data_IF_594363650374
#
_entry.id   IF_594363650374
#
_cell.length_a   1.000
_cell.length_b   1.000
_cell.length_c   1.000
_cell.angle_alpha   90.00
_cell.angle_beta   90.00
_cell.angle_gamma   90.00
#
_symmetry.space_group_name_H-M   'P 1'
#
loop_
_entity.id
_entity.type
_entity.pdbx_description
1 polymer ?
#
# COMPACT_ATOMS: atom_id res chain seq x y z
N UNK A 1 1.54 12.32 3.86
CA UNK A 1 0.03 11.99 3.50
C UNK A 1 -0.21 11.53 2.03
N UNK A 2 -0.34 12.88 1.47
CA UNK A 2 -0.67 12.95 -0.21
C UNK A 2 -0.40 12.19 -0.79
N UNK A 3 1.25 11.83 -0.73
CA UNK A 3 2.31 11.06 -1.37
C UNK A 3 1.20 9.59 -0.97
N UNK A 4 1.16 8.87 -0.03
CA UNK A 4 0.97 8.03 0.26
C UNK A 4 -0.49 7.47 -0.04
N UNK A 5 -1.19 8.79 -0.29
CA UNK A 5 -2.61 8.46 -1.05
C UNK A 5 -2.67 8.65 -2.58
N UNK A 6 -1.66 9.06 -3.06
CA UNK A 6 -0.86 8.35 -4.35
C UNK A 6 -0.65 7.46 -4.86
N UNK A 7 0.04 7.24 -3.78
CA UNK A 7 0.60 5.53 -4.28
C UNK A 7 -0.66 4.83 -3.75
N UNK A 8 -1.07 4.53 -2.69
CA UNK A 8 -1.90 3.75 -2.45
C UNK A 8 -3.32 3.36 -3.05
N UNK A 9 -4.38 4.65 -3.55
CA UNK A 9 -5.12 4.60 -4.10
C UNK A 9 -4.54 4.70 -5.44
N UNK A 10 -4.11 5.75 -5.91
CA UNK A 10 -4.19 6.42 -7.23
C UNK A 10 -3.36 5.34 -8.29
N UNK A 11 -2.30 4.88 -7.58
CA UNK A 11 -1.43 3.84 -8.55
C UNK A 11 -1.98 2.62 -8.21
N UNK A 12 -1.79 1.87 -6.68
CA UNK A 12 -2.51 0.41 -6.34
C UNK A 12 -3.76 0.29 -6.75
N UNK A 13 -4.78 1.40 -6.08
CA UNK A 13 -5.69 0.89 -6.85
C UNK A 13 -6.75 1.00 -5.74
N UNK A 14 -6.35 0.90 -4.23
CA UNK A 14 -7.04 0.66 -2.88
C UNK A 14 -8.19 1.62 -3.14
N UNK A 15 -9.09 1.59 -2.19
CA UNK A 15 -10.47 2.70 -1.83
C UNK A 15 -9.17 3.58 -0.59
N UNK A 16 -9.96 4.90 -0.56
CA UNK A 16 -9.35 5.74 0.59
C UNK A 16 -10.32 5.53 1.51
N UNK A 17 -11.13 4.87 2.55
CA UNK A 17 -12.08 4.60 3.03
C UNK A 17 -12.23 5.98 4.46
N UNK A 18 -10.65 6.26 4.89
CA UNK A 18 -10.98 7.00 5.65
C UNK A 18 -9.78 8.17 6.13
N UNK A 19 -10.45 8.90 6.31
CA UNK A 19 -8.92 10.45 6.62
C UNK A 19 -9.22 10.73 8.07
N UNK A 20 -8.58 10.84 8.61
CA UNK A 20 -7.89 11.09 10.57
C UNK A 20 -7.03 12.07 10.51
N UNK A 21 -7.12 12.39 11.59
CA UNK A 21 -6.14 13.60 11.88
C UNK A 21 -4.57 12.75 12.09
N UNK A 22 -4.00 12.47 11.29
CA UNK A 22 -2.57 12.44 10.95
C UNK A 22 -2.43 10.63 10.43
N UNK A 23 -3.67 10.16 9.33
CA UNK A 23 -3.43 9.35 8.95
C UNK A 23 -4.43 9.07 7.73
N UNK A 24 -4.29 8.59 6.84
CA UNK A 24 -5.04 7.81 5.67
C UNK A 24 -5.35 6.39 5.65
N UNK A 25 -6.12 5.71 5.26
CA UNK A 25 -6.99 4.42 5.73
C UNK A 25 -7.66 4.13 4.13
N UNK A 26 -6.99 2.54 3.88
CA UNK A 26 -7.03 2.08 2.50
C UNK A 26 -7.71 0.48 2.56
N UNK A 27 -9.16 0.25 1.65
CA UNK A 27 -9.19 -0.95 1.63
C UNK A 27 -9.48 -1.45 0.12
N UNK A 28 -10.01 -2.13 -0.26
CA UNK A 28 -10.50 -3.28 -0.82
C UNK A 28 -11.79 -4.12 -0.89
N UNK A 29 -12.83 -3.49 -1.96
CA UNK A 29 -14.15 -4.99 -1.95
C UNK A 29 -15.26 -4.38 -0.65
N UNK A 30 -14.55 -2.66 -0.50
CA UNK A 30 -15.70 -2.03 0.73
C UNK A 30 -15.41 -2.43 2.02
N UNK A 31 -14.64 -3.24 2.18
CA UNK A 31 -13.82 -3.19 3.74
C UNK A 31 -13.50 -2.13 4.43
N UNK A 32 -13.26 -2.40 5.93
CA UNK A 32 -13.33 -0.78 6.46
C UNK A 32 -12.16 -0.52 6.20
N UNK A 33 -10.73 -0.91 6.42
CA UNK A 33 -9.72 -0.92 6.53
C UNK A 33 -8.75 -2.18 6.31
N UNK A 34 -7.50 -2.40 5.49
CA UNK A 34 -6.68 -3.42 5.37
C UNK A 34 -5.48 -2.66 5.72
N UNK A 35 -4.86 -1.82 4.89
CA UNK A 35 -3.82 -1.12 5.13
C UNK A 35 -4.17 1.06 6.00
N UNK A 36 -3.33 1.07 6.82
CA UNK A 36 -3.25 2.76 7.07
C UNK A 36 -1.84 3.05 6.68
N UNK A 37 -1.52 4.69 6.11
CA UNK A 37 0.00 5.16 6.46
C UNK A 37 -0.54 6.54 7.27
N UNK A 38 0.22 6.94 8.36
CA UNK A 38 -0.27 7.55 9.33
C UNK A 38 1.61 8.48 9.78
N UNK A 39 0.95 9.79 10.07
CA UNK A 39 2.31 10.46 10.60
C UNK A 39 2.60 10.98 11.83
N UNK A 40 1.99 9.95 13.06
CA UNK A 40 2.10 9.84 14.24
C UNK A 40 3.50 10.43 15.10
N UNK A 41 4.62 9.19 14.58
CA UNK A 41 5.41 9.66 15.36
C UNK A 41 6.70 10.01 14.24
N UNK A 42 6.27 9.97 12.75
CA UNK A 42 7.56 10.03 11.63
C UNK A 42 6.85 11.30 10.42
N UNK A 43 6.50 12.24 11.48
CA UNK A 43 6.24 13.36 10.19
C UNK A 43 7.54 13.91 9.65
N UNK A 44 7.35 14.19 8.23
CA UNK A 44 8.45 14.34 7.66
C UNK A 44 9.41 13.37 7.90
N UNK A 45 9.65 12.10 8.34
CA UNK A 45 10.74 11.22 7.44
C UNK A 45 10.47 10.92 6.48
N UNK A 46 11.98 10.76 5.59
CA UNK A 46 12.10 10.21 4.37
C UNK A 46 12.26 8.94 4.37
N UNK A 47 12.94 7.97 3.33
CA UNK A 47 12.97 6.55 2.99
C UNK A 47 13.81 6.12 4.24
N UNK A 48 13.28 4.74 4.63
CA UNK A 48 14.17 3.77 5.19
C UNK A 48 15.51 4.02 5.09
N UNK A 49 16.37 3.80 5.92
CA UNK A 49 17.75 3.68 5.35
C UNK A 49 17.96 2.01 5.67
N UNK A 50 18.64 1.73 4.95
CA UNK A 50 19.29 0.33 5.84
C UNK A 50 20.76 -0.10 6.04
N UNK A 51 20.70 -0.73 7.24
CA UNK A 51 20.05 -2.10 7.74
C UNK A 51 19.55 -1.20 9.00
N UNK A 52 17.45 -1.43 8.94
CA UNK A 52 17.05 -1.42 10.13
C UNK A 52 15.99 -2.14 10.10
N UNK A 53 15.35 -2.66 11.74
CA UNK A 53 14.63 -3.40 12.40
C UNK A 53 13.20 -2.36 11.81
N UNK A 54 12.29 -3.11 11.20
CA UNK A 54 10.68 -2.87 10.68
C UNK A 54 10.13 -3.43 9.70
N UNK A 55 9.08 -3.41 9.50
CA UNK A 55 7.79 -3.69 8.16
C UNK A 55 9.21 -4.41 6.84
N UNK A 56 9.14 -5.60 6.78
CA UNK A 56 9.93 -5.39 5.63
C UNK A 56 9.34 -5.38 4.10
N UNK A 57 8.02 -6.14 4.09
CA UNK A 57 7.38 -6.10 3.20
C UNK A 57 5.95 -6.43 2.99
N UNK A 58 4.78 -6.14 2.27
CA UNK A 58 3.10 -6.14 2.28
C UNK A 58 3.20 -7.04 0.94
N UNK A 59 2.51 -8.27 1.50
CA UNK A 59 1.97 -9.43 0.13
C UNK A 59 0.11 -9.39 0.18
N UNK A 60 -0.17 -8.55 -0.90
CA UNK A 60 -1.50 -8.12 -1.18
C UNK A 60 -1.66 -9.56 -2.42
N UNK A 61 -2.69 -10.22 -1.87
CA UNK A 61 -3.80 -11.84 -1.96
C UNK A 61 -4.96 -10.98 -2.82
N UNK A 62 -4.88 -11.17 -4.38
CA UNK A 62 -5.99 -10.95 -4.86
C UNK A 62 -6.92 -12.24 -6.01
N UNK A 63 -8.10 -12.04 -5.99
CA UNK A 63 -8.59 -13.36 -6.92
C UNK A 63 -8.13 -12.81 -8.27
N UNK A 64 -7.85 -13.81 -9.71
CA UNK A 64 -7.52 -13.40 -10.40
C UNK A 64 -7.79 -12.00 -11.68
N UNK A 65 -9.56 -11.86 -11.55
CA UNK A 65 -9.72 -10.56 -12.02
C UNK A 65 -9.22 -9.13 -11.55
N UNK A 66 -8.93 -9.14 -10.32
CA UNK A 66 -8.09 -8.34 -9.36
C UNK A 66 -6.73 -8.37 -9.45
N UNK A 67 -6.97 -9.40 -9.37
CA UNK A 67 -4.74 -9.21 -9.39
C UNK A 67 -4.42 -8.56 -11.05
N UNK A 68 -5.35 -9.19 -12.39
CA UNK A 68 -5.09 -8.65 -13.57
C UNK A 68 -4.95 -7.28 -13.43
N UNK A 69 -5.87 -6.94 -13.30
CA UNK A 69 -6.48 -5.31 -12.64
C UNK A 69 -5.07 -4.48 -12.35
N UNK A 70 -4.87 -5.47 -11.40
CA UNK A 70 -3.65 -4.67 -10.40
C UNK A 70 -2.11 -5.02 -11.23
N UNK A 71 -2.02 -5.98 -11.50
CA UNK A 71 -0.77 -6.17 -12.23
C UNK A 71 -0.77 -4.63 -13.55
N UNK A 72 -1.68 -5.00 -14.10
CA UNK A 72 -2.03 -3.71 -15.24
C UNK A 72 -1.61 -2.25 -14.65
N UNK A 73 -1.76 -2.09 -14.02
CA UNK A 73 -1.68 -0.45 -12.92
C UNK A 73 -0.12 -0.97 -12.73
N UNK A 74 0.14 -1.76 -12.12
CA UNK A 74 1.96 -1.61 -11.15
C UNK A 74 2.94 -2.09 -12.54
N UNK A 75 2.57 -2.63 -13.50
CA UNK A 75 3.51 -2.93 -14.74
C UNK A 75 4.30 -4.26 -14.08
N UNK A 76 3.56 -4.80 -13.29
CA UNK A 76 4.43 -6.47 -12.72
C UNK A 76 3.57 -6.47 -11.31
N UNK A 77 4.48 -7.48 -10.33
CA UNK A 77 4.07 -8.82 -9.58
C UNK A 77 4.40 -7.61 -8.49
N UNK A 78 5.07 -6.48 -8.39
CA UNK A 78 6.24 -5.78 -7.07
C UNK A 78 6.25 -4.39 -7.61
N UNK A 79 6.48 -3.81 -6.42
CA UNK A 79 6.75 -1.94 -6.33
C UNK A 79 7.09 -1.96 -4.79
N UNK A 80 8.20 -1.06 -4.96
CA UNK A 80 8.24 -0.22 -3.79
C UNK A 80 7.23 0.84 -3.65
N UNK A 81 7.21 1.25 -2.19
CA UNK A 81 5.90 3.03 -1.72
C UNK A 81 7.67 3.99 -1.26
N UNK A 82 6.86 4.85 -1.38
CA UNK A 82 7.79 6.44 -1.55
C UNK A 82 8.61 5.91 -0.45
N UNK A 83 8.59 5.06 0.93
CA UNK A 83 9.32 4.76 1.94
C UNK A 83 10.24 3.47 1.59
N UNK A 84 10.28 2.71 1.04
CA UNK A 84 11.20 2.11 0.20
C UNK A 84 10.23 0.51 0.60
N UNK A 85 9.32 0.40 1.39
CA UNK A 85 8.63 -0.92 1.80
C UNK A 85 8.28 -1.73 0.04
N UNK A 86 8.41 -2.66 0.09
CA UNK A 86 8.73 -4.10 -0.69
C UNK A 86 6.62 -4.53 -0.73
N UNK A 87 6.02 -3.99 -1.93
CA UNK A 87 4.80 -4.33 -1.57
C UNK A 87 4.98 -5.44 -2.91
N UNK A 88 3.90 -6.68 -3.00
CA UNK A 88 3.87 -7.75 -3.78
C UNK A 88 2.68 -7.59 -3.70
N UNK A 89 2.39 -8.62 -5.33
CA UNK A 89 0.80 -9.24 -5.84
C UNK A 89 1.12 -10.41 -5.35
N UNK A 90 -0.06 -11.67 -4.97
CA UNK A 90 0.20 -13.08 -5.23
C UNK A 90 -1.20 -13.30 -5.27
N UNK A 91 -1.79 -14.32 -6.14
CA UNK A 91 -3.14 -14.69 -6.45
C UNK A 91 -3.55 -15.31 -4.97
N UNK A 92 -4.93 -14.91 -4.95
CA UNK A 92 -5.67 -15.73 -4.01
C UNK A 92 -5.96 -17.35 -4.20
N UNK A 93 -5.70 -18.03 -3.68
CA UNK A 93 -6.42 -19.28 -3.75
C UNK A 93 -5.39 -20.59 -4.40
N UNK A 94 -3.98 -19.92 -4.26
CA UNK A 94 -3.06 -21.19 -4.48
C UNK A 94 -2.47 -22.27 -3.43
#
# INVERSE_FOLDING_TARGET
LAEAEAFYRDRLGLALTCRYPGGSFFAAGGYHHHLAANIWNSRGAGPRRDPVTGLEAIELLADAPEAAAIRARLGGDSLRDPWGTRITLADKGA
#
